data_IF_216635242178
#
_entry.id   IF_216635242178
#
_cell.length_a   1.000
_cell.length_b   1.000
_cell.length_c   1.000
_cell.angle_alpha   90.00
_cell.angle_beta   90.00
_cell.angle_gamma   90.00
#
_symmetry.space_group_name_H-M   'P 1'
#
loop_
_entity.id
_entity.type
_entity.pdbx_description
1 polymer ?
#
# COMPACT_ATOMS: atom_id res chain seq x y z
N UNK A 1 -6.43 6.84 1.13
CA UNK A 1 -7.25 8.10 1.90
C UNK A 1 -6.64 8.37 3.37
N UNK A 2 -6.92 9.90 4.01
CA UNK A 2 -5.91 9.82 4.92
C UNK A 2 -7.04 9.93 6.40
N UNK A 3 -6.53 9.05 7.08
CA UNK A 3 -7.56 8.31 8.36
C UNK A 3 -7.12 9.80 9.22
N UNK A 4 -8.23 10.15 9.69
CA UNK A 4 -8.40 11.03 10.85
C UNK A 4 -8.57 10.58 12.35
N UNK A 5 -7.63 10.14 13.02
CA UNK A 5 -7.61 9.27 14.63
C UNK A 5 -8.97 9.90 15.05
N UNK A 6 -9.95 9.21 15.81
CA UNK A 6 -11.15 9.06 16.49
C UNK A 6 -12.26 9.42 15.00
N UNK A 7 -11.96 9.22 14.06
CA UNK A 7 -13.22 9.31 13.04
C UNK A 7 -14.30 7.90 12.54
N UNK A 8 -14.95 8.41 12.33
CA UNK A 8 -15.70 7.11 11.91
C UNK A 8 -16.03 7.05 10.40
N UNK A 9 -15.91 5.35 9.96
CA UNK A 9 -15.74 5.15 8.70
C UNK A 9 -17.01 3.98 7.73
N UNK A 10 -17.29 3.98 6.67
CA UNK A 10 -17.67 3.02 5.33
C UNK A 10 -16.12 1.99 5.53
N UNK A 11 -16.42 0.70 4.79
CA UNK A 11 -15.38 -0.25 4.50
C UNK A 11 -15.69 -0.46 3.47
N UNK A 12 -14.87 -0.40 2.41
CA UNK A 12 -14.79 -1.69 1.00
C UNK A 12 -15.08 -2.93 0.97
N UNK A 13 -15.88 -3.06 -0.02
CA UNK A 13 -16.34 -4.43 0.48
C UNK A 13 -15.24 -5.73 -0.27
N UNK A 14 -14.44 -4.98 -0.73
CA UNK A 14 -12.78 -5.98 -0.63
C UNK A 14 -12.08 -6.04 0.55
N UNK A 15 -12.21 -5.02 1.11
CA UNK A 15 -11.54 -5.94 2.53
C UNK A 15 -12.27 -7.27 3.10
N UNK A 16 -13.78 -7.36 3.42
CA UNK A 16 -14.43 -8.91 3.67
C UNK A 16 -14.44 -9.77 2.91
N UNK A 17 -14.50 -9.47 1.51
CA UNK A 17 -14.19 -10.87 0.60
C UNK A 17 -12.62 -11.67 0.51
N UNK A 18 -11.69 -10.35 0.73
CA UNK A 18 -10.25 -10.78 1.07
C UNK A 18 -9.79 -11.04 2.17
N UNK A 19 -10.91 -10.96 3.63
CA UNK A 19 -10.71 -11.69 4.71
C UNK A 19 -11.16 -13.00 4.89
N UNK A 20 -12.59 -12.44 4.14
CA UNK A 20 -13.20 -13.87 4.75
C UNK A 20 -13.27 -14.89 5.72
N UNK A 21 -13.61 -13.68 6.88
CA UNK A 21 -14.04 -14.21 8.26
C UNK A 21 -15.22 -13.81 8.82
N UNK A 22 -16.25 -15.19 8.85
CA UNK A 22 -17.07 -15.08 9.15
C UNK A 22 -17.54 -14.46 9.98
N UNK A 23 -16.92 -14.20 11.55
CA UNK A 23 -17.12 -13.08 12.25
C UNK A 23 -17.44 -12.08 12.49
N UNK A 24 -16.43 -11.23 11.22
CA UNK A 24 -16.42 -9.65 11.00
C UNK A 24 -17.52 -9.34 10.51
N UNK A 25 -18.46 -8.19 11.22
CA UNK A 25 -19.87 -7.73 10.84
C UNK A 25 -19.69 -7.38 9.80
N UNK A 26 -20.71 -7.57 8.59
CA UNK A 26 -20.37 -7.07 7.31
C UNK A 26 -21.93 -6.11 6.68
N UNK A 27 -21.43 -5.56 5.66
CA UNK A 27 -22.17 -4.59 5.08
C UNK A 27 -23.64 -4.92 4.99
N UNK A 28 -24.67 -5.58 4.98
CA UNK A 28 -25.89 -5.69 4.97
C UNK A 28 -25.87 -5.38 6.41
N UNK A 29 -25.95 -5.17 7.59
CA UNK A 29 -25.92 -4.84 8.85
C UNK A 29 -25.36 -3.42 9.04
N UNK A 30 -24.68 -3.02 7.95
CA UNK A 30 -24.09 -1.28 8.12
C UNK A 30 -23.39 -1.18 9.34
N UNK A 31 -22.26 -1.75 9.93
CA UNK A 31 -21.43 -1.18 10.83
C UNK A 31 -20.68 0.09 10.35
N UNK A 32 -21.35 1.11 11.39
CA UNK A 32 -20.40 2.28 10.63
C UNK A 32 -18.97 1.66 11.83
N UNK A 33 -17.58 2.00 11.49
CA UNK A 33 -16.38 1.91 12.15
C UNK A 33 -15.51 3.20 13.17
N UNK A 34 -15.31 2.94 14.50
CA UNK A 34 -14.55 3.81 14.91
C UNK A 34 -12.92 3.67 14.41
N UNK A 35 -12.21 4.32 14.27
CA UNK A 35 -11.16 4.56 14.15
C UNK A 35 -10.00 4.73 14.99
N UNK A 36 -8.93 3.71 15.47
CA UNK A 36 -7.80 3.86 16.32
C UNK A 36 -6.59 3.75 15.63
N UNK A 37 -5.76 4.34 15.45
CA UNK A 37 -4.05 4.52 15.17
C UNK A 37 -3.37 3.49 16.11
N UNK A 38 -3.15 2.22 15.01
CA UNK A 38 -1.82 1.45 16.32
C UNK A 38 -0.95 1.72 16.67
N UNK A 39 -0.77 1.56 18.00
CA UNK A 39 0.73 2.22 18.22
C UNK A 39 1.88 2.17 17.98
N UNK A 40 2.52 0.93 17.24
CA UNK A 40 3.01 0.28 17.03
C UNK A 40 3.33 0.24 15.43
N UNK A 41 2.77 0.06 14.57
CA UNK A 41 2.59 0.46 12.98
C UNK A 41 1.38 1.68 12.61
N UNK A 42 2.01 3.12 12.68
CA UNK A 42 1.62 4.02 11.52
C UNK A 42 0.25 3.21 10.47
N UNK A 43 0.70 2.55 9.96
CA UNK A 43 0.21 1.93 8.25
C UNK A 43 -0.78 1.46 8.88
N UNK A 44 -1.30 0.66 10.16
CA UNK A 44 -2.28 0.21 10.49
C UNK A 44 -3.02 0.40 11.15
N UNK A 45 -4.22 0.65 11.48
CA UNK A 45 -5.43 0.79 12.18
C UNK A 45 -6.35 -0.16 12.78
N UNK A 46 -6.75 -0.05 13.84
CA UNK A 46 -8.22 -0.76 14.80
C UNK A 46 -9.19 -0.13 14.24
N UNK A 47 -10.18 -0.95 13.77
CA UNK A 47 -11.86 -0.39 13.63
C UNK A 47 -12.71 -0.94 14.79
N UNK A 48 -13.23 -0.29 15.02
CA UNK A 48 -14.54 -1.24 16.31
C UNK A 48 -15.64 -0.96 15.47
N UNK A 49 -16.29 -2.09 15.31
CA UNK A 49 -17.58 -1.64 14.59
C UNK A 49 -19.01 -1.26 15.68
N UNK A 50 -19.67 0.01 15.33
CA UNK A 50 -20.69 0.64 16.05
C UNK A 50 -22.05 -0.30 15.73
N UNK A 51 -23.00 -0.82 17.08
CA UNK A 51 -24.13 -1.45 17.25
C UNK A 51 -24.70 -0.50 18.01
N UNK A 52 -26.01 -0.68 17.68
CA UNK A 52 -27.74 0.11 18.55
C UNK A 52 -27.79 -0.97 19.91
N UNK A 53 -27.62 -1.97 19.80
CA UNK A 53 -27.90 -2.68 20.88
C UNK A 53 -27.41 -2.63 22.07
N UNK A 54 -28.02 -1.73 22.90
CA UNK A 54 -27.76 -0.63 23.58
C UNK A 54 -28.41 -1.65 25.01
N UNK A 55 -29.83 -2.44 24.88
CA UNK A 55 -29.67 -3.31 26.16
C UNK A 55 -28.63 -4.36 26.28
N UNK A 56 -28.76 -4.94 25.14
CA UNK A 56 -27.56 -6.05 25.63
C UNK A 56 -26.13 -5.37 25.87
N UNK A 57 -25.60 -4.10 25.61
CA UNK A 57 -24.35 -3.89 26.14
C UNK A 57 -24.59 -3.42 27.56
N UNK A 58 -25.37 -2.30 27.68
CA UNK A 58 -25.98 -2.58 29.58
C UNK A 58 -26.16 -3.91 30.01
N UNK A 59 -26.87 -4.56 29.83
CA UNK A 59 -26.98 -5.96 30.82
C UNK A 59 -25.45 -6.19 31.10
N UNK A 60 -24.30 -6.07 29.97
CA UNK A 60 -23.37 -6.90 29.89
C UNK A 60 -21.91 -5.91 30.84
N UNK A 61 -22.40 -4.45 30.90
CA UNK A 61 -21.97 -3.30 31.94
C UNK A 61 -21.89 -3.92 33.53
N UNK A 62 -23.50 -3.64 33.41
CA UNK A 62 -24.45 -4.15 34.55
C UNK A 62 -23.54 -5.01 35.59
N UNK A 63 -23.77 -6.70 34.66
CA UNK A 63 -22.57 -7.32 35.23
C UNK A 63 -21.70 -7.61 35.96
N UNK A 64 -20.51 -7.04 34.77
CA UNK A 64 -19.34 -6.70 35.05
C UNK A 64 -18.75 -5.83 35.70
N UNK A 65 -19.64 -4.45 35.61
CA UNK A 65 -19.19 -2.91 35.79
C UNK A 65 -18.37 -2.67 34.86
N UNK A 66 -18.34 -1.46 35.05
CA UNK A 66 -17.79 -0.18 33.63
C UNK A 66 -16.56 -0.22 33.37
N UNK A 67 -15.84 -0.54 34.28
CA UNK A 67 -14.35 -0.44 34.12
C UNK A 67 -14.31 -1.91 33.69
N UNK A 68 -14.83 -2.83 34.07
CA UNK A 68 -14.26 -4.24 34.16
C UNK A 68 -14.45 -4.82 32.72
N UNK A 69 -16.07 -4.57 32.19
CA UNK A 69 -16.43 -4.60 30.90
C UNK A 69 -15.94 -4.14 29.63
N UNK A 70 -14.93 -4.94 29.20
CA UNK A 70 -14.00 -4.26 28.00
C UNK A 70 -14.56 -4.48 26.49
N UNK A 71 -15.98 -5.56 26.87
CA UNK A 71 -16.60 -5.63 25.73
C UNK A 71 -17.31 -4.79 24.44
N UNK A 72 -17.86 -3.69 25.54
CA UNK A 72 -19.14 -2.61 24.99
C UNK A 72 -18.33 -0.86 25.78
N UNK A 73 -18.39 -0.31 25.37
CA UNK A 73 -18.43 1.20 25.83
C UNK A 73 -19.53 1.65 25.26
N UNK A 74 -20.35 2.60 25.88
CA UNK A 74 -21.58 3.23 25.01
C UNK A 74 -20.92 4.73 24.43
N UNK A 75 -21.42 4.91 23.45
CA UNK A 75 -21.04 6.11 23.25
C UNK A 75 -22.20 7.45 23.34
N UNK A 76 -21.82 8.06 24.39
CA UNK A 76 -22.36 9.18 24.50
C UNK A 76 -22.75 10.57 23.76
N UNK A 77 -22.03 10.72 22.80
CA UNK A 77 -21.96 11.57 21.41
C UNK A 77 -23.30 11.08 20.45
N UNK A 78 -24.06 10.05 20.46
CA UNK A 78 -24.75 10.17 19.37
C UNK A 78 -25.80 8.84 19.88
N UNK A 79 -27.09 9.26 19.97
CA UNK A 79 -27.99 8.21 20.73
C UNK A 79 -28.16 6.56 20.08
N UNK A 80 -28.67 6.22 20.78
CA UNK A 80 -28.67 4.32 20.27
C UNK A 80 -27.23 4.02 20.03
N UNK A 81 -26.10 4.14 20.27
CA UNK A 81 -24.42 3.86 19.50
C UNK A 81 -23.82 3.30 20.94
N UNK A 82 -23.39 2.35 20.07
CA UNK A 82 -22.71 1.35 21.00
C UNK A 82 -21.42 0.90 20.70
N UNK A 83 -20.05 1.14 21.24
CA UNK A 83 -18.90 0.45 20.49
C UNK A 83 -18.50 -0.77 20.89
N UNK A 84 -18.67 -1.70 20.01
CA UNK A 84 -18.95 -3.43 20.17
C UNK A 84 -17.20 -3.16 20.18
N UNK A 85 -16.99 -3.26 20.94
CA UNK A 85 -14.82 -3.40 21.27
C UNK A 85 -14.54 -4.65 20.88
N UNK A 86 -15.16 -5.75 21.54
CA UNK A 86 -15.09 -7.31 21.69
C UNK A 86 -14.89 -7.38 19.94
N UNK A 87 -15.67 -7.03 18.70
CA UNK A 87 -15.51 -7.81 17.36
C UNK A 87 -14.46 -6.62 16.86
N UNK A 88 -13.81 -5.78 17.91
CA UNK A 88 -12.53 -5.12 16.78
C UNK A 88 -11.59 -6.01 16.09
N UNK A 89 -11.43 -5.24 14.81
CA UNK A 89 -10.19 -5.87 13.99
C UNK A 89 -9.39 -4.98 13.38
N UNK A 90 -8.19 -5.25 12.90
CA UNK A 90 -7.06 -4.23 12.09
C UNK A 90 -7.47 -4.03 10.74
N UNK A 91 -6.83 -2.80 10.12
CA UNK A 91 -7.24 -2.58 8.44
C UNK A 91 -6.33 -1.68 8.54
N UNK A 92 -6.05 -0.98 7.25
CA UNK A 92 -5.28 -0.31 6.37
C UNK A 92 -5.99 0.98 5.64
N UNK A 93 -5.35 1.70 5.58
CA UNK A 93 -6.16 3.03 4.44
C UNK A 93 -6.64 2.69 3.18
N UNK A 94 -6.26 1.76 2.92
CA UNK A 94 -6.61 1.15 1.52
C UNK A 94 -7.81 0.41 1.31
N UNK A 95 -8.58 -0.26 2.36
CA UNK A 95 -9.72 -0.61 2.56
C UNK A 95 -11.10 0.60 3.22
N UNK A 96 -10.48 1.74 3.73
CA UNK A 96 -11.82 2.57 4.03
C UNK A 96 -12.07 3.40 2.76
N UNK A 97 -13.58 3.23 2.26
CA UNK A 97 -14.44 3.64 0.98
C UNK A 97 -14.39 4.92 1.50
N UNK A 98 -15.31 5.64 3.01
CA UNK A 98 -15.65 7.15 2.90
C UNK A 98 -15.65 6.95 4.35
N UNK A 99 -15.90 8.60 4.63
CA UNK A 99 -15.55 9.04 6.14
C UNK A 99 -17.59 9.00 6.09
N UNK A 100 -17.96 8.10 7.42
CA UNK A 100 -19.06 8.57 7.88
C UNK A 100 -19.40 9.83 7.99
N UNK A 101 -20.52 10.77 7.22
CA UNK A 101 -20.56 11.44 7.60
C UNK A 101 -22.47 12.46 8.42
N UNK A 102 -22.18 13.03 9.70
CA UNK A 102 -23.17 13.74 10.11
C UNK A 102 -23.76 15.38 9.48
N UNK A 103 -24.94 15.58 8.75
CA UNK A 103 -25.03 16.69 8.56
C UNK A 103 -24.01 17.23 7.24
N UNK A 104 -23.36 16.26 6.26
CA UNK A 104 -22.35 16.51 5.34
C UNK A 104 -20.76 16.53 6.22
N UNK A 105 -20.56 16.60 7.50
CA UNK A 105 -19.50 16.91 8.25
C UNK A 105 -19.59 15.51 8.58
N UNK A 106 -17.61 15.04 8.71
CA UNK A 106 -17.28 13.93 9.11
C UNK A 106 -17.48 14.02 10.56
N UNK A 107 -18.25 12.96 10.67
CA UNK A 107 -17.75 12.18 12.06
C UNK A 107 -17.25 11.88 13.02
N UNK A 108 -16.05 13.02 13.89
CA UNK A 108 -14.93 12.32 14.62
C UNK A 108 -15.62 12.57 15.98
N UNK A 109 -15.26 11.94 16.88
CA UNK A 109 -15.25 12.32 18.78
C UNK A 109 -14.24 13.26 19.00
N UNK A 110 -14.64 13.94 19.97
CA UNK A 110 -13.61 15.25 20.65
C UNK A 110 -13.50 15.30 21.57
N UNK A 111 -14.44 14.21 22.52
CA UNK A 111 -14.56 13.66 23.90
C UNK A 111 -13.02 13.00 24.41
N UNK A 112 -12.70 13.71 25.04
CA UNK A 112 -11.65 13.14 25.65
C UNK A 112 -11.21 11.93 26.45
N UNK A 113 -12.75 11.92 27.08
CA UNK A 113 -13.03 10.82 28.18
C UNK A 113 -13.83 9.60 27.77
N UNK A 114 -14.21 10.03 26.72
CA UNK A 114 -14.87 8.87 26.00
C UNK A 114 -14.01 8.54 25.29
N UNK A 115 -12.91 8.53 24.59
CA UNK A 115 -11.85 8.45 23.82
C UNK A 115 -10.80 7.64 24.78
N UNK A 116 -10.90 7.78 25.72
CA UNK A 116 -9.60 7.38 26.61
C UNK A 116 -10.42 6.28 27.34
N UNK A 117 -11.52 6.09 27.58
CA UNK A 117 -12.20 4.87 28.19
C UNK A 117 -12.19 3.70 26.49
N UNK A 118 -12.57 4.27 25.44
CA UNK A 118 -12.56 3.20 24.17
C UNK A 118 -10.94 2.67 23.78
N UNK A 119 -9.98 3.50 23.82
CA UNK A 119 -8.84 3.04 23.60
C UNK A 119 -8.36 2.10 24.60
N UNK A 120 -8.75 2.42 26.31
CA UNK A 120 -8.56 1.17 27.35
C UNK A 120 -8.53 -0.01 27.09
N UNK A 121 -10.57 -0.19 26.57
CA UNK A 121 -10.58 -1.49 26.19
C UNK A 121 -9.83 -1.99 25.15
N UNK A 122 -10.28 -1.17 24.04
CA UNK A 122 -9.80 -1.91 23.00
C UNK A 122 -8.35 -2.23 23.09
N UNK A 123 -7.27 -1.51 23.98
CA UNK A 123 -6.02 -2.43 24.00
C UNK A 123 -6.06 -2.90 25.05
N UNK A 124 -6.90 -3.82 25.99
CA UNK A 124 -6.96 -4.71 26.69
C UNK A 124 -7.68 -5.90 25.86
N UNK A 125 -8.65 -5.68 24.61
CA UNK A 125 -9.11 -6.93 24.03
C UNK A 125 -8.13 -7.27 22.95
N UNK A 126 -6.97 -6.08 22.28
CA UNK A 126 -6.25 -6.53 21.53
C UNK A 126 -4.83 -7.36 22.19
N UNK A 127 -4.37 -6.76 23.39
CA UNK A 127 -3.26 -7.48 24.04
C UNK A 127 -4.09 -8.87 24.38
N UNK A 128 -5.22 -9.32 24.52
CA UNK A 128 -5.84 -10.93 24.86
C UNK A 128 -5.67 -11.73 23.54
N UNK A 129 -5.95 -11.03 22.17
CA UNK A 129 -6.13 -11.43 20.92
C UNK A 129 -4.69 -11.90 20.19
N UNK A 130 -4.14 -10.87 21.03
CA UNK A 130 -2.01 -11.46 20.20
C UNK A 130 -1.77 -12.52 21.36
N UNK A 131 -2.05 -12.52 22.35
CA UNK A 131 -1.21 -13.76 22.81
C UNK A 131 -1.92 -15.20 22.84
N UNK A 132 -3.36 -14.75 21.80
CA UNK A 132 -3.97 -16.36 21.08
C UNK A 132 -4.83 -17.08 22.13
N UNK A 133 -5.11 -15.77 22.95
CA UNK A 133 -6.34 -15.81 24.22
C UNK A 133 -7.41 -16.25 22.87
N UNK A 134 -8.32 -16.80 22.44
CA UNK A 134 -9.16 -17.42 22.06
C UNK A 134 -10.07 -16.44 22.82
N UNK A 135 -11.06 -15.33 23.34
CA UNK A 135 -12.05 -15.20 23.63
C UNK A 135 -13.49 -16.03 23.55
N UNK A 136 -13.49 -16.63 22.59
CA UNK A 136 -14.74 -17.55 21.93
C UNK A 136 -14.21 -18.13 21.14
N UNK A 137 -14.49 -19.27 20.46
CA UNK A 137 -14.42 -19.92 19.09
C UNK A 137 -15.54 -19.29 18.00
N UNK A 138 -16.37 -18.57 18.65
CA UNK A 138 -17.07 -17.60 17.55
C UNK A 138 -16.72 -15.78 17.49
N UNK A 139 -15.43 -15.91 17.66
CA UNK A 139 -14.74 -14.61 17.47
C UNK A 139 -13.74 -14.41 16.40
N UNK A 140 -13.95 -12.59 16.30
CA UNK A 140 -12.94 -12.34 14.94
C UNK A 140 -11.10 -13.12 15.16
N UNK A 141 -10.71 -13.38 13.73
CA UNK A 141 -9.37 -13.97 14.02
C UNK A 141 -8.55 -12.90 13.79
N UNK A 142 -8.09 -12.00 14.66
CA UNK A 142 -7.74 -10.07 14.71
C UNK A 142 -6.19 -10.70 14.64
N UNK A 143 -5.37 -11.75 14.99
CA UNK A 143 -4.43 -12.45 14.57
C UNK A 143 -4.08 -12.56 13.31
N UNK A 144 -4.61 -13.52 12.58
CA UNK A 144 -4.58 -14.08 10.82
C UNK A 144 -4.88 -12.53 10.26
N UNK A 145 -5.93 -11.49 10.49
CA UNK A 145 -6.10 -10.33 9.79
C UNK A 145 -4.99 -9.67 9.97
N UNK A 146 -4.28 -9.60 10.97
CA UNK A 146 -3.09 -8.42 11.03
C UNK A 146 -1.74 -8.96 10.28
N UNK A 147 -1.46 -9.98 10.60
CA UNK A 147 -0.43 -10.55 9.89
C UNK A 147 -0.97 -10.96 7.92
N UNK A 148 -2.41 -10.69 7.67
CA UNK A 148 -2.42 -10.52 5.86
C UNK A 148 -2.03 -9.48 5.94
N UNK A 149 -2.53 -8.27 6.50
CA UNK A 149 -2.35 -6.47 6.54
C UNK A 149 -0.60 -5.97 6.63
N UNK A 150 -0.11 -6.88 7.62
CA UNK A 150 1.23 -6.61 7.50
C UNK A 150 1.98 -6.71 6.61
N UNK A 151 1.69 -8.51 5.90
CA UNK A 151 2.65 -9.10 4.99
C UNK A 151 2.49 -8.34 3.80
N UNK A 152 1.12 -7.68 3.25
CA UNK A 152 0.82 -7.04 2.12
C UNK A 152 1.56 -5.22 2.50
N UNK A 153 1.76 -4.70 3.57
CA UNK A 153 2.40 -3.18 3.74
C UNK A 153 3.76 -3.75 3.37
N UNK A 154 4.48 -4.39 3.81
CA UNK A 154 5.72 -5.04 3.86
C UNK A 154 6.16 -5.56 1.96
N UNK A 155 5.59 -6.51 1.30
CA UNK A 155 5.14 -6.63 -0.22
C UNK A 155 5.62 -4.97 -0.64
N UNK A 156 4.36 -4.43 -0.10
CA UNK A 156 4.28 -3.16 -1.07
C UNK A 156 5.66 -2.24 -0.67
N UNK A 157 6.04 -2.02 0.44
CA UNK A 157 7.47 -1.28 0.64
C UNK A 157 8.86 -2.21 0.01
N UNK A 158 8.81 -3.20 -0.53
CA UNK A 158 9.64 -3.94 -1.01
C UNK A 158 9.92 -3.28 -2.19
N UNK A 159 8.62 -3.64 -3.20
CA UNK A 159 8.30 -3.03 -4.37
C UNK A 159 8.34 -1.13 -4.07
N UNK A 160 8.45 -0.52 -3.16
CA UNK A 160 8.86 1.15 -3.17
C UNK A 160 10.42 0.86 -3.29
N UNK A 161 11.03 0.26 -1.93
CA UNK A 161 12.61 0.12 -2.39
C UNK A 161 13.49 -0.61 -3.44
N UNK A 162 13.33 -1.20 -4.07
CA UNK A 162 13.12 -1.85 -5.09
C UNK A 162 13.10 -0.91 -6.69
N UNK A 163 12.03 -0.23 -6.65
CA UNK A 163 12.06 0.94 -7.26
C UNK A 163 12.86 1.82 -6.68
N UNK A 164 12.93 2.40 -5.99
CA UNK A 164 13.82 4.07 -5.17
C UNK A 164 15.27 2.85 -5.71
N UNK A 165 15.34 1.75 -5.40
CA UNK A 165 17.12 1.24 -5.59
C UNK A 165 17.41 1.39 -7.18
N UNK A 166 16.50 1.20 -8.25
CA UNK A 166 16.40 1.39 -9.86
C UNK A 166 16.95 3.24 -9.59
N UNK A 167 16.19 4.08 -8.62
CA UNK A 167 16.33 5.75 -8.76
C UNK A 167 17.20 6.03 -8.19
N UNK A 168 17.86 5.22 -7.20
CA UNK A 168 19.40 5.68 -6.29
C UNK A 168 20.24 5.43 -7.34
N UNK A 169 20.74 4.33 -7.80
CA UNK A 169 21.94 4.46 -8.71
C UNK A 169 22.07 5.94 -9.49
N UNK A 170 20.98 6.87 -9.50
CA UNK A 170 21.35 8.41 -9.96
C UNK A 170 21.87 9.45 -9.07
N UNK A 171 22.02 9.03 -7.74
CA UNK A 171 22.83 10.05 -6.72
C UNK A 171 24.19 9.49 -6.84
N UNK A 172 24.73 8.67 -6.70
CA UNK A 172 25.89 8.26 -6.57
C UNK A 172 27.30 8.13 -7.50
N UNK A 173 26.77 8.90 -8.53
CA UNK A 173 27.69 9.14 -9.27
C UNK A 173 27.78 7.47 -9.64
N UNK A 174 26.96 6.93 -9.85
CA UNK A 174 26.97 5.26 -10.77
C UNK A 174 26.47 5.40 -12.17
N UNK A 175 27.49 5.28 -12.79
CA UNK A 175 26.32 4.91 -14.36
C UNK A 175 25.46 4.37 -14.04
N UNK A 176 24.04 4.97 -14.46
CA UNK A 176 23.06 4.76 -14.22
C UNK A 176 22.60 3.86 -16.18
N UNK A 177 22.30 2.46 -16.09
CA UNK A 177 21.79 1.83 -17.19
C UNK A 177 20.41 2.36 -17.07
N UNK A 178 20.06 2.78 -18.67
CA UNK A 178 18.92 3.25 -18.90
C UNK A 178 18.79 3.05 -20.37
N UNK A 179 16.90 3.06 -20.34
CA UNK A 179 16.11 2.47 -22.16
C UNK A 179 17.21 3.71 -22.60
N UNK A 180 17.86 3.45 -24.02
CA UNK A 180 18.18 4.18 -24.86
C UNK A 180 17.05 4.92 -25.26
N UNK A 181 15.94 4.60 -25.60
CA UNK A 181 14.86 5.30 -25.96
C UNK A 181 14.11 6.13 -25.23
N UNK A 182 13.84 5.44 -24.14
CA UNK A 182 12.78 6.13 -23.68
C UNK A 182 13.47 7.34 -22.34
N UNK A 183 14.90 7.42 -22.06
CA UNK A 183 15.50 7.59 -20.95
C UNK A 183 14.97 7.02 -19.34
N UNK A 184 14.34 5.67 -19.49
CA UNK A 184 14.07 5.23 -18.43
C UNK A 184 15.13 4.89 -17.05
N UNK A 185 15.22 4.19 -16.44
CA UNK A 185 16.69 3.87 -15.67
C UNK A 185 15.93 1.98 -15.47
N UNK A 186 16.83 1.39 -16.05
CA UNK A 186 16.94 0.13 -15.81
C UNK A 186 17.86 -0.77 -14.72
N UNK A 187 17.02 -1.70 -14.03
CA UNK A 187 17.60 -2.14 -12.85
C UNK A 187 18.76 -3.49 -13.83
N UNK A 188 19.99 -3.37 -14.39
CA UNK A 188 20.66 -4.45 -14.64
C UNK A 188 21.46 -4.32 -14.49
N UNK A 189 22.58 -5.07 -14.68
CA UNK A 189 24.25 -5.21 -14.10
C UNK A 189 24.68 -4.59 -15.38
N UNK A 190 25.91 -3.86 -15.06
CA UNK A 190 26.50 -3.12 -15.83
C UNK A 190 27.11 -3.63 -16.86
N UNK A 191 27.61 -3.19 -18.00
CA UNK A 191 28.15 -3.75 -18.92
C UNK A 191 29.49 -3.58 -19.02
N UNK A 192 30.66 -4.87 -19.46
CA UNK A 192 32.10 -4.41 -19.04
C UNK A 192 32.59 -3.52 -20.38
N UNK A 193 31.80 -3.21 -21.11
CA UNK A 193 32.30 -1.79 -21.76
C UNK A 193 32.10 -0.52 -21.02
N UNK A 194 31.47 -0.87 -19.87
CA UNK A 194 31.16 0.40 -19.11
C UNK A 194 30.04 1.22 -20.15
N UNK A 195 29.30 1.04 -21.10
CA UNK A 195 28.21 1.38 -21.82
C UNK A 195 27.03 1.03 -20.87
N UNK A 196 26.41 2.57 -20.61
CA UNK A 196 25.21 1.84 -19.54
C UNK A 196 23.92 2.19 -20.76
N UNK A 197 23.80 2.89 -22.42
CA UNK A 197 22.65 3.02 -23.29
C UNK A 197 22.60 1.03 -22.83
N UNK A 198 21.02 1.02 -23.01
CA UNK A 198 20.48 -0.63 -23.19
C UNK A 198 19.28 -0.48 -24.47
N UNK A 199 19.19 -1.11 -24.96
CA UNK A 199 18.06 -0.84 -26.01
C UNK A 199 16.79 -2.50 -25.67
N UNK A 200 15.76 -2.17 -25.49
CA UNK A 200 14.91 -4.04 -25.29
C UNK A 200 14.92 -4.22 -26.56
N UNK A 201 14.91 -5.49 -26.49
CA UNK A 201 14.60 -6.33 -27.56
C UNK A 201 13.53 -6.64 -28.05
N UNK A 202 12.45 -6.06 -27.38
CA UNK A 202 11.51 -5.79 -28.56
C UNK A 202 11.62 -4.70 -29.65
N UNK A 203 12.27 -3.68 -29.35
CA UNK A 203 12.78 -2.57 -30.07
C UNK A 203 14.39 -2.80 -31.02
N UNK A 204 15.10 -3.86 -30.71
CA UNK A 204 16.30 -4.23 -31.37
C UNK A 204 15.59 -5.09 -32.73
N UNK A 205 14.20 -5.85 -32.57
CA UNK A 205 13.60 -6.62 -33.63
C UNK A 205 12.82 -5.99 -34.35
N UNK A 206 11.75 -4.96 -33.73
CA UNK A 206 11.18 -3.81 -34.22
C UNK A 206 12.38 -2.94 -35.37
N UNK A 207 13.68 -3.13 -35.18
CA UNK A 207 14.33 -1.62 -35.90
C UNK A 207 15.34 -2.49 -36.80
N UNK A 208 15.08 -4.01 -36.58
CA UNK A 208 15.88 -4.88 -37.39
C UNK A 208 17.35 -4.73 -37.23
N UNK A 209 17.80 -4.34 -35.60
CA UNK A 209 19.27 -4.36 -35.46
C UNK A 209 20.06 -5.14 -35.49
N UNK A 210 20.98 -5.45 -36.35
CA UNK A 210 22.06 -6.44 -36.11
C UNK A 210 22.79 -6.44 -34.69
N UNK A 211 23.01 -7.63 -34.06
CA UNK A 211 23.94 -8.24 -33.03
C UNK A 211 25.28 -8.49 -33.42
N UNK A 212 26.46 -8.31 -32.59
CA UNK A 212 27.45 -8.67 -32.72
C UNK A 212 27.28 -10.23 -32.36
N UNK A 213 28.30 -10.89 -32.70
CA UNK A 213 28.47 -12.38 -32.06
C UNK A 213 28.96 -12.88 -31.02
N UNK A 214 27.76 -14.11 -30.52
CA UNK A 214 27.59 -14.26 -29.28
C UNK A 214 27.02 -13.66 -27.89
N UNK A 215 26.20 -12.48 -28.94
CA UNK A 215 25.21 -11.73 -28.00
C UNK A 215 24.54 -12.26 -27.23
N UNK A 216 24.33 -12.44 -25.85
CA UNK A 216 22.77 -12.58 -25.24
C UNK A 216 22.58 -11.48 -24.37
N UNK A 217 20.93 -11.76 -24.38
CA UNK A 217 20.10 -10.52 -23.90
C UNK A 217 20.32 -10.99 -22.43
N UNK A 218 20.41 -9.30 -21.68
CA UNK A 218 20.46 -9.84 -19.86
C UNK A 218 18.85 -9.13 -19.79
N UNK A 219 18.39 -9.86 -18.51
CA UNK A 219 16.92 -9.40 -17.85
C UNK A 219 17.32 -8.16 -17.00
N UNK A 220 16.84 -7.15 -17.43
CA UNK A 220 16.69 -5.71 -16.65
C UNK A 220 14.86 -5.75 -16.51
N UNK A 221 14.89 -4.98 -14.85
CA UNK A 221 13.86 -4.45 -14.33
C UNK A 221 13.44 -3.32 -14.58
N UNK A 222 12.31 -2.80 -14.90
CA UNK A 222 11.93 -1.60 -14.78
C UNK A 222 10.55 -1.18 -14.02
N UNK A 223 10.45 -0.60 -13.53
CA UNK A 223 9.12 0.02 -12.68
C UNK A 223 8.52 1.02 -13.79
N UNK A 224 7.05 0.20 -13.56
CA UNK A 224 6.25 0.97 -14.31
C UNK A 224 4.48 0.93 -13.38
N UNK A 225 4.16 2.01 -13.80
CA UNK A 225 2.41 2.49 -12.83
C UNK A 225 1.64 2.17 -14.05
N UNK A 226 0.84 1.10 -13.72
CA UNK A 226 -0.68 0.60 -14.83
C UNK A 226 -1.65 0.05 -13.89
N UNK A 227 -2.62 0.27 -14.65
CA UNK A 227 -3.51 -1.05 -14.09
C UNK A 227 -3.78 -2.66 -14.35
N UNK A 228 -4.37 -2.88 -13.01
CA UNK A 228 -4.56 -4.56 -13.40
C UNK A 228 -4.52 -5.11 -14.86
N UNK A 229 -5.69 -4.40 -15.21
CA UNK A 229 -6.04 -4.66 -16.73
C UNK A 229 -4.81 -4.51 -17.39
N UNK A 230 -4.32 -3.50 -17.62
CA UNK A 230 -2.68 -3.34 -18.72
C UNK A 230 -1.79 -4.29 -18.49
N UNK A 231 -1.59 -4.62 -16.56
CA UNK A 231 -0.48 -5.79 -16.48
C UNK A 231 -1.02 -7.22 -17.03
N UNK A 232 -2.85 -7.09 -17.11
CA UNK A 232 -3.23 -8.78 -17.26
C UNK A 232 -2.83 -8.50 -18.95
N UNK A 233 -2.90 -7.30 -19.58
CA UNK A 233 -3.23 -7.92 -21.01
C UNK A 233 -1.46 -8.19 -21.81
N UNK A 234 -0.63 -6.95 -20.86
CA UNK A 234 1.18 -7.01 -20.59
C UNK A 234 1.63 -8.96 -20.63
N UNK A 235 0.88 -9.07 -19.72
CA UNK A 235 1.34 -10.94 -19.70
C UNK A 235 0.73 -12.00 -20.80
N UNK A 236 -0.36 -11.46 -20.69
CA UNK A 236 -0.90 -12.35 -22.25
C UNK A 236 0.47 -12.03 -23.21
N UNK A 237 -0.06 -10.82 -23.93
CA UNK A 237 1.10 -10.83 -24.83
C UNK A 237 2.83 -11.42 -24.46
N UNK A 238 3.16 -11.90 -23.09
CA UNK A 238 4.09 -12.61 -22.97
C UNK A 238 3.83 -13.96 -22.84
N UNK A 239 2.98 -14.49 -22.33
CA UNK A 239 2.64 -16.11 -23.00
C UNK A 239 2.70 -16.17 -21.20
N UNK A 240 2.28 -15.35 -19.93
CA UNK A 240 2.53 -15.84 -18.63
C UNK A 240 0.88 -16.34 -18.58
N UNK A 241 1.41 -17.18 -17.17
CA UNK A 241 -0.28 -17.39 -16.68
C UNK A 241 -1.04 -16.29 -16.64
N UNK A 242 -2.49 -15.99 -16.73
CA UNK A 242 -3.60 -14.93 -16.68
C UNK A 242 -4.61 -15.35 -15.37
N UNK A 243 -4.78 -14.87 -14.42
CA UNK A 243 -6.04 -15.17 -13.95
C UNK A 243 -7.33 -14.14 -14.54
N UNK A 244 -8.69 -15.11 -14.61
CA UNK A 244 -9.62 -14.07 -15.00
C UNK A 244 -10.08 -13.16 -13.61
N UNK A 245 -9.65 -12.33 -14.41
CA UNK A 245 -10.05 -10.73 -13.01
C UNK A 245 -11.68 -10.63 -13.18
N UNK A 246 -12.74 -10.65 -12.18
CA UNK A 246 -14.03 -10.75 -12.06
C UNK A 246 -14.76 -8.75 -12.44
N UNK A 247 -13.39 -7.90 -11.77
CA UNK A 247 -13.50 -6.74 -10.92
C UNK A 247 -11.99 -5.99 -11.10
N UNK A 248 -11.36 -5.71 -12.25
CA UNK A 248 -10.19 -4.75 -12.40
C UNK A 248 -9.94 -3.66 -12.19
N UNK A 249 -9.48 -3.10 -10.86
CA UNK A 249 -9.59 -1.82 -10.35
C UNK A 249 -8.73 -0.82 -11.35
N UNK A 250 -9.23 0.16 -11.86
CA UNK A 250 -8.66 0.99 -12.54
C UNK A 250 -7.79 2.08 -11.81
N UNK A 251 -7.70 1.87 -10.44
CA UNK A 251 -6.04 2.53 -10.17
C UNK A 251 -4.78 2.04 -10.26
N UNK A 252 -3.87 2.87 -10.48
CA UNK A 252 -2.59 2.48 -10.89
C UNK A 252 -2.13 1.85 -10.22
N UNK A 253 -1.36 0.59 -10.19
CA UNK A 253 -0.51 0.01 -9.12
C UNK A 253 1.22 0.00 -9.92
N UNK A 254 2.03 0.35 -8.85
CA UNK A 254 3.34 0.08 -9.22
C UNK A 254 3.63 -1.47 -9.42
N UNK A 255 4.03 -1.87 -10.61
CA UNK A 255 4.71 -2.91 -11.19
C UNK A 255 6.18 -2.89 -11.51
N UNK A 256 6.75 -4.06 -10.82
CA UNK A 256 8.48 -4.08 -11.89
C UNK A 256 8.48 -5.38 -12.33
N UNK A 257 9.00 -5.13 -13.76
CA UNK A 257 8.60 -6.26 -14.56
C UNK A 257 10.40 -6.66 -15.35
N UNK A 258 10.26 -7.92 -15.52
CA UNK A 258 11.33 -7.87 -16.06
C UNK A 258 11.35 -7.66 -17.68
N UNK A 259 12.28 -7.30 -18.51
CA UNK A 259 12.56 -6.96 -19.79
C UNK A 259 13.85 -7.32 -20.76
N UNK A 260 13.64 -8.41 -21.04
CA UNK A 260 14.80 -8.41 -22.07
C UNK A 260 15.48 -7.17 -22.59
N UNK A 261 17.09 -6.83 -22.39
CA UNK A 261 17.54 -5.53 -23.02
C UNK A 261 18.86 -6.17 -24.18
N UNK A 262 19.54 -5.81 -24.74
CA UNK A 262 20.68 -5.69 -25.07
C UNK A 262 21.44 -4.28 -24.98
N UNK A 263 22.78 -4.78 -24.36
CA UNK A 263 23.43 -3.37 -24.39
C UNK A 263 23.55 -2.79 -26.04
N UNK A 264 24.01 -0.81 -25.89
CA UNK A 264 24.13 -0.82 -27.36
C UNK A 264 25.37 -1.11 -27.75
N UNK A 265 26.58 -1.31 -26.95
CA UNK A 265 28.32 -2.19 -27.02
C UNK A 265 28.14 -3.16 -28.18
N UNK A 266 26.95 -3.96 -28.14
CA UNK A 266 26.66 -5.39 -28.30
C UNK A 266 25.89 -5.76 -29.58
N UNK A 267 24.80 -4.24 -30.15
CA UNK A 267 24.94 -3.90 -31.43
C UNK A 267 25.24 -3.33 -32.43
N UNK A 268 25.04 -3.07 -33.51
CA UNK A 268 25.57 -2.74 -35.11
C UNK A 268 24.06 -1.65 -35.11
N UNK A 269 24.81 -0.33 -34.26
CA UNK A 269 24.35 1.12 -34.75
C UNK A 269 24.61 1.93 -35.17
N UNK A 270 23.24 2.24 -36.25
CA UNK A 270 23.44 3.68 -37.39
C UNK A 270 23.43 4.55 -36.68
N UNK A 271 24.16 5.51 -37.31
CA UNK A 271 23.63 6.79 -37.13
C UNK A 271 22.29 7.51 -36.67
N UNK A 272 21.74 6.98 -37.85
CA UNK A 272 20.14 7.33 -37.53
C UNK A 272 19.59 6.88 -36.57
N UNK A 273 19.54 5.64 -36.15
CA UNK A 273 18.88 5.12 -35.20
C UNK A 273 19.78 5.85 -33.72
N UNK A 274 20.53 6.16 -33.74
CA UNK A 274 21.51 6.85 -32.70
C UNK A 274 21.17 8.16 -32.23
N UNK A 275 20.58 8.89 -33.51
CA UNK A 275 19.95 9.74 -33.29
C UNK A 275 18.42 10.33 -32.52
N UNK A 276 17.94 8.89 -32.19
CA UNK A 276 16.33 8.74 -31.60
C UNK A 276 16.50 8.43 -30.43
N UNK A 277 18.35 8.12 -29.84
CA UNK A 277 18.20 7.84 -28.53
C UNK A 277 18.24 9.51 -27.50
N UNK A 278 17.49 8.90 -26.53
CA UNK A 278 16.82 10.05 -25.61
C UNK A 278 18.56 10.50 -24.24
N UNK A 279 19.34 11.65 -24.80
CA UNK A 279 19.93 11.64 -23.56
C UNK A 279 19.97 11.69 -22.06
N UNK A 280 20.53 11.07 -21.20
CA UNK A 280 20.09 11.16 -19.74
C UNK A 280 19.50 12.10 -19.57
N UNK A 281 18.38 12.44 -19.08
CA UNK A 281 18.23 13.33 -18.55
C UNK A 281 18.40 13.17 -17.31
N UNK A 282 19.75 13.72 -16.64
CA UNK A 282 20.28 14.57 -15.42
C UNK A 282 18.63 15.35 -14.88
N UNK A 283 17.90 14.92 -13.77
CA UNK A 283 16.76 15.41 -13.09
C UNK A 283 17.62 16.28 -12.23
N UNK A 284 18.26 17.65 -12.93
CA UNK A 284 18.48 19.05 -12.13
C UNK A 284 17.88 18.74 -10.86
N UNK A 285 19.04 18.69 -9.65
CA UNK A 285 18.97 19.05 -8.61
C UNK A 285 17.32 19.82 -7.46
N UNK A 286 16.79 19.06 -7.76
CA UNK A 286 15.37 19.53 -6.87
C UNK A 286 15.93 19.20 -5.44
N UNK A 287 17.71 19.17 -5.34
CA UNK A 287 18.19 19.11 -3.79
C UNK A 287 18.67 20.67 -4.26
N UNK A 288 17.85 21.58 -4.88
CA UNK A 288 18.03 22.82 -4.06
C UNK A 288 17.04 22.89 -2.68
N UNK A 289 17.11 22.03 -1.78
CA UNK A 289 16.75 21.92 -0.69
C UNK A 289 17.64 22.71 0.15
N UNK A 290 17.41 23.84 1.02
CA UNK A 290 17.24 24.19 2.13
C UNK A 290 19.16 24.80 2.56
N UNK A 291 19.96 24.72 1.16
CA UNK A 291 21.27 25.09 1.58
C UNK A 291 21.52 26.59 1.09
N UNK A 292 20.64 27.27 0.86
CA UNK A 292 20.86 28.49 0.57
C UNK A 292 19.30 29.24 1.72
N UNK A 293 18.67 29.27 2.74
CA UNK A 293 17.81 29.74 3.96
C UNK A 293 18.74 29.24 5.10
N UNK A 294 19.53 28.39 5.39
CA UNK A 294 20.36 28.15 6.81
C UNK A 294 21.82 28.90 6.79
N UNK A 295 21.81 29.43 5.54
CA UNK A 295 23.60 30.29 5.46
C UNK A 295 23.54 31.90 5.38
N UNK A 296 23.00 32.69 5.70
CA UNK A 296 23.34 33.72 6.18
C UNK A 296 23.46 34.16 7.55
N UNK A 297 24.72 34.40 7.39
CA UNK A 297 25.35 35.26 8.70
C UNK A 297 26.12 36.65 7.62
N UNK A 298 25.73 37.90 8.84
CA UNK A 298 26.10 38.78 8.34
C UNK A 298 24.83 40.20 7.86
N UNK A 299 24.83 40.68 9.08
CA UNK A 299 25.53 41.39 10.32
C UNK A 299 25.12 41.24 11.45
#
# INVERSE_FOLDING_TARGET
MDIKKNGFYLIKKEFFDKINDPYIPTKENRPVFFCIQDKKNSELWWVIPMTSQLDKANKFISKYGEEKCYKFEINTTMDKSVFNIQDLFPITSKYIDREFKIDGVHYVIKDKNLIKKVEKKASKVISMAMVGEKMLNTSVNVQRIKNILEQEINSEKNKKLEVENIDINKSNGQITNYNCFTGEPINIENHSSGENKWMAKKDVERLEIEKKENVKEKIGKIAVMMTEKEMEDYRKNKGMETKEITNPSNEKKLYIIPVPYYNISDLKITKEIEQKFVPMKEKEKSQEIEKSKGQGIGD
#
